data_IF_149690760261
#
_entry.id   IF_149690760261
#
_cell.length_a   1.000
_cell.length_b   1.000
_cell.length_c   1.000
_cell.angle_alpha   90.00
_cell.angle_beta   90.00
_cell.angle_gamma   90.00
#
_symmetry.space_group_name_H-M   'P 1'
#
loop_
_entity.id
_entity.type
_entity.pdbx_description
1 polymer ?
#
# COMPACT_ATOMS: atom_id res chain seq x y z
N UNK A 1 13.34 -33.51 -66.42
CA UNK A 1 13.27 -32.58 -65.48
C UNK A 1 12.09 -32.23 -64.40
N UNK A 2 11.25 -33.10 -64.23
CA UNK A 2 9.88 -32.63 -62.84
C UNK A 2 10.49 -33.29 -61.50
N UNK A 3 11.62 -34.48 -61.39
CA UNK A 3 12.25 -34.40 -60.09
C UNK A 3 12.93 -33.67 -59.40
N UNK A 4 13.46 -32.61 -60.29
CA UNK A 4 14.33 -31.33 -59.39
C UNK A 4 13.57 -30.63 -58.94
N UNK A 5 12.37 -29.93 -59.62
CA UNK A 5 11.35 -29.17 -59.23
C UNK A 5 10.97 -29.63 -57.78
N UNK A 6 10.68 -30.52 -57.99
CA UNK A 6 9.35 -31.10 -56.93
C UNK A 6 10.13 -31.02 -55.26
N UNK A 7 11.78 -31.38 -55.59
CA UNK A 7 12.51 -31.22 -54.32
C UNK A 7 12.90 -30.20 -54.13
N UNK A 8 13.17 -29.28 -54.85
CA UNK A 8 13.09 -27.71 -55.07
C UNK A 8 12.29 -27.40 -53.70
N UNK A 9 11.04 -27.74 -54.20
CA UNK A 9 9.39 -27.13 -53.55
C UNK A 9 9.65 -28.16 -51.89
N UNK A 10 9.95 -29.06 -51.72
CA UNK A 10 10.00 -29.83 -50.54
C UNK A 10 11.11 -28.94 -49.70
N UNK A 11 12.14 -28.59 -49.92
CA UNK A 11 13.42 -28.10 -49.35
C UNK A 11 13.12 -26.74 -48.82
N UNK A 12 11.87 -26.07 -50.01
CA UNK A 12 11.61 -24.54 -49.86
C UNK A 12 10.72 -24.65 -48.22
N UNK A 13 10.08 -25.77 -48.40
CA UNK A 13 8.36 -26.16 -47.52
C UNK A 13 9.12 -26.59 -46.08
N UNK A 14 10.37 -27.58 -46.05
CA UNK A 14 10.96 -28.14 -44.68
C UNK A 14 11.53 -26.30 -44.04
N UNK A 15 12.45 -25.27 -44.69
CA UNK A 15 13.02 -24.70 -44.54
C UNK A 15 11.85 -23.62 -43.90
N UNK A 16 10.65 -23.35 -44.79
CA UNK A 16 9.23 -22.37 -43.76
C UNK A 16 8.92 -23.24 -42.70
N UNK A 17 8.42 -24.53 -42.55
CA UNK A 17 8.53 -25.30 -41.51
C UNK A 17 9.15 -24.79 -40.28
N UNK A 18 10.57 -24.94 -40.32
CA UNK A 18 11.79 -24.69 -39.14
C UNK A 18 11.34 -23.23 -38.83
N UNK A 19 11.90 -22.40 -39.62
CA UNK A 19 11.82 -21.04 -39.74
C UNK A 19 10.56 -20.44 -38.81
N UNK A 20 9.40 -21.48 -39.29
CA UNK A 20 8.08 -20.70 -38.33
C UNK A 20 8.01 -21.71 -37.11
N UNK A 21 8.48 -22.88 -37.04
CA UNK A 21 8.41 -23.91 -35.69
C UNK A 21 9.48 -22.66 -34.76
N UNK A 22 10.42 -22.06 -34.98
CA UNK A 22 11.02 -21.35 -34.64
C UNK A 22 10.70 -20.48 -33.74
N UNK A 23 9.98 -19.22 -34.85
CA UNK A 23 9.09 -18.12 -34.88
C UNK A 23 8.26 -18.62 -33.71
N UNK A 24 7.73 -19.50 -33.45
CA UNK A 24 6.51 -20.21 -32.55
C UNK A 24 6.84 -19.83 -31.02
N UNK A 25 8.36 -20.37 -30.94
CA UNK A 25 9.22 -20.49 -29.68
C UNK A 25 9.00 -19.12 -29.31
N UNK A 26 10.18 -18.49 -29.93
CA UNK A 26 10.21 -17.59 -29.53
C UNK A 26 9.33 -16.69 -29.33
N UNK A 27 7.90 -16.56 -30.06
CA UNK A 27 6.69 -15.76 -29.59
C UNK A 27 6.46 -16.24 -28.35
N UNK A 28 6.00 -17.36 -27.92
CA UNK A 28 5.80 -18.21 -26.66
C UNK A 28 6.99 -17.69 -25.59
N UNK A 29 8.07 -17.56 -25.51
CA UNK A 29 8.88 -17.26 -24.79
C UNK A 29 8.97 -15.53 -24.50
N UNK A 30 8.85 -14.88 -25.31
CA UNK A 30 8.53 -12.81 -25.18
C UNK A 30 6.86 -13.12 -24.13
N UNK A 31 6.12 -13.93 -24.70
CA UNK A 31 5.16 -13.52 -24.09
C UNK A 31 5.56 -14.52 -22.43
N UNK A 32 6.32 -15.19 -22.46
CA UNK A 32 6.21 -15.78 -20.84
C UNK A 32 6.72 -14.20 -20.07
N UNK A 33 8.32 -13.89 -20.77
CA UNK A 33 8.73 -13.08 -20.46
C UNK A 33 8.39 -11.33 -19.53
N UNK A 34 7.15 -11.02 -20.98
CA UNK A 34 6.50 -10.13 -20.74
C UNK A 34 5.48 -10.02 -19.15
N UNK A 35 4.89 -11.24 -18.89
CA UNK A 35 4.06 -12.16 -18.10
C UNK A 35 5.15 -11.87 -16.89
N UNK A 36 6.21 -11.99 -16.63
CA UNK A 36 6.80 -12.30 -15.44
C UNK A 36 6.95 -10.72 -15.26
N UNK A 37 7.84 -9.71 -16.02
CA UNK A 37 8.11 -8.16 -15.54
C UNK A 37 6.71 -7.74 -15.12
N UNK A 38 5.62 -7.75 -15.97
CA UNK A 38 4.41 -7.37 -15.20
C UNK A 38 4.24 -7.82 -13.97
N UNK A 39 4.36 -8.94 -13.48
CA UNK A 39 4.31 -9.39 -12.68
C UNK A 39 4.97 -9.32 -11.41
N UNK A 40 6.41 -8.34 -11.42
CA UNK A 40 7.23 -8.50 -10.81
C UNK A 40 6.59 -6.68 -10.50
N UNK A 41 6.63 -6.28 -11.66
CA UNK A 41 6.29 -4.98 -11.36
C UNK A 41 4.98 -4.34 -10.43
N UNK A 42 3.80 -4.98 -10.31
CA UNK A 42 3.04 -5.11 -10.07
C UNK A 42 3.17 -5.83 -8.09
N UNK A 43 4.21 -6.77 -8.18
CA UNK A 43 4.76 -7.19 -6.43
C UNK A 43 5.46 -5.93 -6.27
N UNK A 44 6.20 -5.39 -7.01
CA UNK A 44 7.07 -4.08 -6.67
C UNK A 44 5.90 -2.87 -5.97
N UNK A 45 5.06 -2.57 -7.01
CA UNK A 45 3.99 -1.64 -6.47
C UNK A 45 3.44 -1.48 -5.20
N UNK A 46 3.19 -2.96 -5.13
CA UNK A 46 1.99 -3.21 -3.35
C UNK A 46 3.07 -3.23 -2.14
N UNK A 47 4.60 -3.72 -2.51
CA UNK A 47 5.76 -3.23 -1.67
C UNK A 47 6.18 -1.81 -1.38
N UNK A 48 5.86 -1.24 -2.66
CA UNK A 48 6.32 0.30 -2.48
C UNK A 48 5.03 1.02 -1.82
N UNK A 49 3.97 0.69 -1.68
CA UNK A 49 2.69 1.40 -0.89
C UNK A 49 2.80 0.83 0.06
N UNK A 50 3.10 -0.73 0.71
CA UNK A 50 3.45 -0.92 1.80
C UNK A 50 4.29 -0.37 2.84
N UNK A 51 5.97 0.32 2.01
CA UNK A 51 6.98 0.88 3.03
C UNK A 51 5.98 2.41 2.78
N UNK A 52 5.63 2.72 1.78
CA UNK A 52 4.83 4.66 2.24
C UNK A 52 4.49 3.92 3.62
N UNK A 53 3.03 3.33 4.03
CA UNK A 53 2.52 3.34 4.78
C UNK A 53 3.31 2.77 6.28
N UNK A 54 4.20 1.81 5.83
CA UNK A 54 4.88 2.03 7.04
C UNK A 54 6.09 3.25 7.52
N UNK A 55 6.65 3.82 6.86
CA UNK A 55 6.96 4.75 6.80
C UNK A 55 6.29 6.07 7.35
N UNK A 56 5.06 6.31 6.84
CA UNK A 56 4.23 7.07 7.13
C UNK A 56 3.72 6.82 8.77
N UNK A 57 3.51 5.51 9.30
CA UNK A 57 2.96 5.21 10.39
C UNK A 57 3.71 5.35 11.36
N UNK A 58 5.59 4.93 10.91
CA UNK A 58 6.45 5.10 12.17
C UNK A 58 6.44 6.87 12.88
N UNK A 59 6.55 7.73 11.82
CA UNK A 59 6.03 9.02 12.15
C UNK A 59 4.79 9.45 13.01
N UNK A 60 4.36 8.71 13.27
CA UNK A 60 2.83 9.15 14.07
C UNK A 60 3.33 9.56 15.26
N UNK A 61 2.71 10.59 15.59
CA UNK A 61 3.16 11.62 16.85
C UNK A 61 2.05 11.50 17.79
N UNK A 62 2.04 11.99 19.45
CA UNK A 62 1.35 11.91 20.52
C UNK A 62 0.82 13.33 20.67
N UNK A 63 -0.38 13.62 19.58
CA UNK A 63 -1.02 14.78 19.63
C UNK A 63 -2.64 14.26 19.46
N UNK A 64 -3.23 14.61 20.04
CA UNK A 64 -4.66 14.62 19.50
C UNK A 64 -4.76 14.73 18.51
N UNK A 65 -6.34 13.69 18.02
CA UNK A 65 -6.67 13.74 16.46
C UNK A 65 -8.01 14.66 17.24
N UNK A 66 -8.30 15.52 15.87
CA UNK A 66 -9.42 16.62 15.54
C UNK A 66 -10.25 16.15 16.97
N UNK A 67 -11.15 14.60 16.25
CA UNK A 67 -12.11 13.87 16.95
C UNK A 67 -11.99 13.94 17.93
N UNK A 68 -10.92 14.09 18.73
CA UNK A 68 -10.77 14.09 20.48
C UNK A 68 -11.78 15.09 21.39
N UNK A 69 -12.12 14.29 22.16
CA UNK A 69 -12.66 15.39 23.42
C UNK A 69 -11.57 15.53 24.72
N UNK A 70 -12.22 16.61 25.23
CA UNK A 70 -11.52 16.65 26.80
C UNK A 70 -11.46 15.41 27.51
N UNK A 71 -12.46 13.95 27.41
CA UNK A 71 -12.68 13.45 27.97
C UNK A 71 -12.44 12.14 27.50
N UNK A 72 -11.91 12.29 26.12
CA UNK A 72 -10.98 11.18 25.22
C UNK A 72 -10.17 11.72 24.24
N UNK A 73 -9.28 12.07 24.74
CA UNK A 73 -8.19 12.22 23.81
C UNK A 73 -7.13 11.37 23.03
N UNK A 74 -7.35 11.24 22.13
CA UNK A 74 -7.12 9.79 21.41
C UNK A 74 -6.08 10.18 20.62
N UNK A 75 -4.73 9.96 20.52
CA UNK A 75 -3.54 9.95 19.28
C UNK A 75 -3.55 9.25 18.60
N UNK A 76 -3.85 8.03 18.40
CA UNK A 76 -4.27 7.15 17.20
C UNK A 76 -5.48 6.53 17.45
N UNK A 77 -6.07 6.13 16.22
CA UNK A 77 -7.05 5.35 16.49
C UNK A 77 -7.72 4.78 15.41
N UNK A 78 -8.12 3.44 14.83
CA UNK A 78 -7.77 2.57 14.11
C UNK A 78 -8.91 1.51 14.72
N UNK A 79 -9.45 0.22 13.26
CA UNK A 79 -9.60 -0.81 13.58
C UNK A 79 -8.81 -1.58 12.49
N UNK A 80 -8.96 -3.01 12.17
CA UNK A 80 -8.77 -3.44 10.89
C UNK A 80 -8.61 -3.07 9.55
N UNK A 81 -9.60 -2.00 9.36
CA UNK A 81 -9.97 -1.42 7.68
C UNK A 81 -9.24 -0.32 7.90
N UNK A 82 -8.97 0.63 8.75
CA UNK A 82 -8.83 2.09 9.12
C UNK A 82 -7.85 2.44 9.81
N UNK A 83 -6.86 3.35 9.73
CA UNK A 83 -6.00 3.95 10.90
C UNK A 83 -5.78 5.41 10.59
N UNK A 84 -6.23 5.81 11.74
CA UNK A 84 -5.64 7.50 11.97
C UNK A 84 -5.01 7.85 12.47
N UNK A 85 -3.99 9.16 12.35
CA UNK A 85 -2.87 9.43 13.48
C UNK A 85 -2.54 10.80 12.55
N UNK A 86 -1.67 11.28 13.87
CA UNK A 86 -0.92 12.99 13.88
C UNK A 86 0.25 12.17 13.03
N UNK A 87 0.92 12.99 11.81
CA UNK A 87 2.89 12.69 11.35
C UNK A 87 3.19 13.88 10.98
N UNK A 88 4.22 13.94 11.10
CA UNK A 88 5.01 15.28 10.81
C UNK A 88 5.26 14.72 8.93
N UNK A 89 4.78 15.27 8.05
CA UNK A 89 5.20 14.53 7.00
C UNK A 89 6.02 15.50 5.99
N UNK A 90 7.19 15.13 4.68
CA UNK A 90 7.34 16.08 4.16
C UNK A 90 6.28 16.47 2.93
N UNK A 91 6.36 18.09 2.59
CA UNK A 91 5.11 18.91 1.89
C UNK A 91 5.94 19.51 1.00
N UNK A 92 7.52 18.86 0.25
CA UNK A 92 8.54 18.97 -0.49
C UNK A 92 9.62 19.42 -0.19
N UNK A 93 10.55 19.51 -1.02
CA UNK A 93 12.17 19.73 -0.70
C UNK A 93 12.28 21.02 0.21
N UNK A 94 12.72 20.27 1.22
CA UNK A 94 13.22 20.57 2.89
C UNK A 94 12.14 21.14 3.79
N UNK A 95 10.69 21.34 3.17
CA UNK A 95 9.48 21.20 4.45
C UNK A 95 8.97 19.91 4.65
N UNK A 96 8.76 20.18 6.27
CA UNK A 96 7.33 19.29 6.48
C UNK A 96 6.49 19.83 7.48
N UNK A 97 5.51 19.72 7.03
CA UNK A 97 4.28 19.62 8.01
C UNK A 97 3.60 18.67 8.68
N UNK A 98 3.11 18.90 10.03
CA UNK A 98 1.83 18.04 10.29
C UNK A 98 0.81 18.20 9.53
N UNK A 99 0.27 16.83 10.10
CA UNK A 99 -0.97 16.26 9.12
C UNK A 99 -1.53 15.12 10.20
N UNK A 100 -3.05 15.52 10.11
CA UNK A 100 -3.79 14.64 10.29
C UNK A 100 -4.02 13.69 8.97
N UNK A 101 -3.93 12.15 9.11
CA UNK A 101 -3.73 11.65 8.07
C UNK A 101 -4.84 10.27 8.45
N UNK A 102 -5.41 9.91 7.32
CA UNK A 102 -6.58 8.75 7.58
C UNK A 102 -6.11 8.06 6.50
N UNK A 103 -6.14 6.70 6.80
CA UNK A 103 -5.92 5.87 6.09
C UNK A 103 -6.98 4.95 5.68
N UNK A 104 -7.30 4.33 4.62
CA UNK A 104 -8.97 3.80 4.59
C UNK A 104 -9.24 2.87 3.42
N UNK A 105 -9.85 2.11 3.26
CA UNK A 105 -10.50 1.57 1.35
C UNK A 105 -11.58 2.89 1.19
N UNK A 106 -11.03 3.26 -0.18
CA UNK A 106 -12.15 3.68 -1.10
C UNK A 106 -12.42 3.14 -2.39
N UNK A 107 -13.81 3.89 -2.91
CA UNK A 107 -13.85 3.25 -4.29
C UNK A 107 -12.76 3.31 -5.46
N UNK A 108 -12.49 2.80 -6.02
CA UNK A 108 -11.32 2.88 -6.49
C UNK A 108 -11.82 2.72 -8.29
N UNK A 109 -13.16 3.04 -8.78
CA UNK A 109 -13.42 2.80 -9.68
C UNK A 109 -13.80 1.45 -10.60
N UNK A 110 -12.87 2.07 -11.86
CA UNK A 110 -13.23 0.68 -12.56
C UNK A 110 -11.90 -0.37 -12.12
N UNK A 111 -11.21 -0.11 -11.65
CA UNK A 111 -10.35 -1.18 -10.55
C UNK A 111 -10.44 -1.58 -9.15
N UNK A 112 -11.90 -1.38 -9.01
CA UNK A 112 -12.56 -2.60 -7.76
C UNK A 112 -11.61 -0.98 -6.49
N UNK A 113 -11.99 -1.80 -5.50
CA UNK A 113 -11.25 -0.92 -4.16
C UNK A 113 -10.06 -0.47 -4.03
N UNK A 114 -9.75 0.94 -3.53
CA UNK A 114 -9.15 1.48 -4.17
C UNK A 114 -7.97 1.78 -2.27
N UNK A 115 -6.68 1.67 -1.83
CA UNK A 115 -6.43 2.47 -1.06
C UNK A 115 -6.15 3.51 -0.92
N UNK A 116 -6.57 4.56 0.03
CA UNK A 116 -6.44 5.73 0.06
C UNK A 116 -6.01 6.16 1.10
N UNK A 117 -5.34 7.82 1.28
CA UNK A 117 -5.15 8.45 2.07
C UNK A 117 -5.70 10.06 2.05
N UNK A 118 -6.37 10.47 2.89
CA UNK A 118 -6.72 12.05 3.35
C UNK A 118 -5.92 12.54 4.52
N UNK A 119 -5.62 13.83 4.21
CA UNK A 119 -4.22 14.16 5.00
C UNK A 119 -5.19 15.66 4.75
N UNK A 120 -5.77 15.90 6.09
CA UNK A 120 -5.91 17.13 7.13
C UNK A 120 -5.25 18.34 7.17
N UNK A 121 -4.69 19.20 6.75
CA UNK A 121 -3.87 20.15 7.46
C UNK A 121 -4.32 20.42 8.77
N UNK A 122 -3.28 20.41 9.95
CA UNK A 122 -3.64 20.83 11.28
C UNK A 122 -3.17 22.18 11.82
N UNK A 123 -3.33 22.99 10.33
CA UNK A 123 -2.69 24.65 10.74
C UNK A 123 -3.53 25.35 11.93
N UNK A 124 -3.92 26.11 12.81
CA UNK A 124 -4.64 27.05 13.71
C UNK A 124 -5.79 27.95 12.44
N UNK A 125 -6.54 26.99 11.81
CA UNK A 125 -7.92 27.38 11.63
C UNK A 125 -8.50 27.50 12.41
N UNK A 126 -9.83 28.38 12.68
CA UNK A 126 -10.83 28.43 13.32
C UNK A 126 -11.90 26.92 13.66
N UNK A 127 -12.36 26.86 14.54
CA UNK A 127 -13.17 25.61 15.11
C UNK A 127 -14.11 25.37 13.67
N UNK A 128 -14.12 24.28 13.10
CA UNK A 128 -14.77 23.94 12.00
C UNK A 128 -14.89 24.13 10.31
N UNK A 129 -13.37 25.08 10.50
CA UNK A 129 -13.37 25.23 8.72
C UNK A 129 -11.76 23.73 8.71
N UNK A 130 -13.09 22.81 8.45
CA UNK A 130 -12.29 21.42 7.60
C UNK A 130 -11.66 22.31 6.43
N UNK A 131 -10.69 22.26 5.92
CA UNK A 131 -10.18 22.13 4.42
C UNK A 131 -10.26 20.83 3.79
N UNK A 132 -11.31 20.62 3.16
CA UNK A 132 -11.72 19.54 2.45
C UNK A 132 -10.06 18.84 1.85
N UNK A 133 -10.09 17.40 2.12
CA UNK A 133 -9.46 17.19 1.49
C UNK A 133 -9.65 16.47 1.21
N UNK A 134 -9.03 16.34 -0.19
CA UNK A 134 -9.99 15.30 -1.66
C UNK A 134 -8.50 13.73 -0.88
N UNK A 135 -9.34 12.58 -1.18
CA UNK A 135 -8.35 11.72 -1.03
C UNK A 135 -7.77 11.01 -2.13
N UNK A 136 -6.55 10.81 -1.63
CA UNK A 136 -5.15 11.03 -2.56
C UNK A 136 -5.44 9.40 -2.18
N UNK A 137 -5.32 8.67 -3.81
CA UNK A 137 -5.37 6.76 -3.97
C UNK A 137 -3.65 6.76 -4.44
N UNK A 138 -3.54 5.76 -3.36
CA UNK A 138 -1.88 5.05 -3.14
C UNK A 138 -1.95 3.89 -4.48
N UNK A 139 -2.72 2.61 -3.90
CA UNK A 139 -2.50 1.81 -4.79
C UNK A 139 -4.51 1.64 -5.10
N UNK A 140 -4.45 0.25 -6.56
CA UNK A 140 -6.16 -0.07 -6.76
C UNK A 140 -5.78 -1.72 -6.90
N UNK A 141 -7.13 -2.02 -7.15
CA UNK A 141 -7.31 -3.23 -6.90
C UNK A 141 -7.33 -4.02 -5.35
N UNK A 142 -7.24 -3.16 -4.83
CA UNK A 142 -7.32 -3.54 -3.51
C UNK A 142 -8.02 -4.63 -2.76
N UNK A 143 -8.03 -6.06 -2.12
CA UNK A 143 -8.89 -7.03 -1.86
C UNK A 143 -8.93 -6.76 -0.29
N UNK A 144 -8.00 -6.74 0.31
CA UNK A 144 -8.11 -6.29 1.33
C UNK A 144 -6.87 -5.75 2.00
N UNK A 145 -7.23 -5.13 3.40
CA UNK A 145 -6.29 -4.47 4.14
C UNK A 145 -6.64 -4.95 5.74
N UNK A 146 -5.60 -4.90 6.42
CA UNK A 146 -5.61 -5.41 7.71
C UNK A 146 -4.87 -4.59 8.65
N UNK A 147 -4.84 -4.26 9.59
CA UNK A 147 -3.96 -3.54 10.69
C UNK A 147 -4.74 -4.19 12.17
N UNK A 148 -3.33 -4.91 12.58
CA UNK A 148 -3.40 -4.86 14.42
C UNK A 148 -2.28 -3.96 14.70
N UNK A 149 -2.57 -3.83 16.21
CA UNK A 149 -2.14 -3.11 17.18
C UNK A 149 -1.33 -3.52 18.14
N UNK A 150 0.41 -3.35 18.75
CA UNK A 150 1.22 -3.74 19.57
C UNK A 150 0.18 -3.11 21.01
N UNK A 151 -0.35 -3.31 21.83
CA UNK A 151 -0.06 -2.80 23.45
C UNK A 151 1.04 -3.53 24.11
N UNK A 152 1.67 -2.43 24.43
CA UNK A 152 2.75 -2.90 25.45
C UNK A 152 2.34 -2.46 26.81
N UNK A 153 1.32 -2.27 27.25
CA UNK A 153 0.87 -2.18 28.56
C UNK A 153 0.12 -3.41 28.93
N UNK A 154 -0.27 -4.14 28.16
CA UNK A 154 -0.59 -5.42 28.61
C UNK A 154 0.67 -6.35 29.39
N UNK A 155 -0.13 -7.38 29.83
CA UNK A 155 0.73 -8.08 30.40
C UNK A 155 0.55 -9.23 30.24
N UNK A 156 0.88 -10.73 29.38
CA UNK A 156 1.69 -10.17 28.06
C UNK A 156 1.35 -8.94 27.05
N UNK A 157 2.56 -8.45 26.41
CA UNK A 157 2.23 -7.36 25.32
C UNK A 157 1.44 -8.14 24.26
N UNK A 158 0.66 -7.53 23.37
CA UNK A 158 -0.47 -8.06 23.01
C UNK A 158 -0.84 -7.64 21.74
N UNK A 159 -1.21 -7.78 20.59
CA UNK A 159 -1.64 -7.33 19.46
C UNK A 159 -3.04 -7.33 19.07
N UNK A 160 -3.23 -6.17 18.85
CA UNK A 160 -5.51 -5.48 19.37
C UNK A 160 -5.53 -5.74 18.00
N UNK A 161 -7.39 -6.08 17.49
CA UNK A 161 -7.82 -5.69 16.15
C UNK A 161 -7.91 -4.13 15.85
N UNK A 162 -7.73 -2.96 17.14
CA UNK A 162 -8.15 -2.05 16.70
C UNK A 162 -7.30 -1.46 18.10
N UNK A 163 -7.79 -0.09 18.36
CA UNK A 163 -7.16 0.91 18.87
C UNK A 163 -7.91 2.27 19.18
N UNK A 164 -7.92 2.54 20.25
CA UNK A 164 -8.77 3.54 21.01
C UNK A 164 -8.02 3.92 22.23
N UNK A 165 -7.06 3.57 22.70
CA UNK A 165 -6.21 3.89 24.17
C UNK A 165 -6.25 5.23 24.66
N UNK A 166 -7.05 5.95 25.40
CA UNK A 166 -6.73 7.80 25.47
C UNK A 166 -5.24 7.89 25.91
N UNK A 167 -4.85 8.66 25.49
CA UNK A 167 -3.51 9.49 26.04
C UNK A 167 -2.63 8.58 25.29
N UNK A 168 -2.69 7.35 24.66
CA UNK A 168 -1.65 6.66 24.24
C UNK A 168 -1.19 6.30 23.02
N UNK A 169 -0.33 5.75 22.45
CA UNK A 169 0.15 5.29 21.15
C UNK A 169 0.04 3.84 21.33
N UNK A 170 -0.47 3.03 20.33
CA UNK A 170 -0.09 1.78 20.15
C UNK A 170 1.76 1.57 19.75
N UNK A 171 2.40 0.46 20.73
CA UNK A 171 4.16 0.39 20.39
C UNK A 171 4.62 -0.20 19.18
N UNK A 172 3.83 -0.28 18.30
CA UNK A 172 3.65 -0.92 16.55
C UNK A 172 2.18 -0.92 16.10
N UNK A 173 2.30 -0.88 14.80
CA UNK A 173 1.51 -1.14 13.84
C UNK A 173 2.09 -2.38 13.00
N UNK A 174 1.41 -3.46 12.75
CA UNK A 174 1.31 -4.12 11.76
C UNK A 174 0.23 -4.34 10.61
N UNK A 175 0.39 -4.30 9.33
CA UNK A 175 -0.87 -4.59 8.72
C UNK A 175 -0.12 -5.48 7.34
N UNK A 176 -1.49 -6.17 6.33
CA UNK A 176 -1.02 -6.49 5.22
C UNK A 176 -2.44 -6.35 4.26
N UNK A 177 -1.48 -5.77 3.02
CA UNK A 177 -2.09 -5.03 2.33
C UNK A 177 -2.26 -6.46 1.32
N UNK A 178 -3.11 -6.60 0.49
CA UNK A 178 -3.85 -7.59 -0.25
C UNK A 178 -4.57 -6.97 -1.73
N UNK A 179 -3.94 -7.81 -2.66
CA UNK A 179 -4.16 -7.23 -3.92
C UNK A 179 -4.67 -7.84 -5.36
N UNK A 180 -5.70 -7.69 -5.50
CA UNK A 180 -5.78 -8.45 -7.25
C UNK A 180 -6.20 -7.71 -8.49
N UNK A 181 -4.85 -8.56 -9.28
CA UNK A 181 -5.26 -7.55 -10.54
C UNK A 181 -4.71 -8.89 -11.78
N UNK A 182 -5.40 -8.53 -12.67
CA UNK A 182 -5.59 -9.61 -13.92
C UNK A 182 -5.48 -10.88 -14.03
N UNK A 183 -6.37 -11.12 -12.35
CA UNK A 183 -6.60 -12.71 -11.67
C UNK A 183 -5.54 -13.11 -11.08
N UNK A 184 -4.58 -12.08 -10.81
CA UNK A 184 -3.12 -13.05 -9.74
C UNK A 184 -3.56 -12.20 -8.70
N UNK A 185 -2.99 -12.99 -7.16
CA UNK A 185 -2.93 -12.12 -6.04
C UNK A 185 -1.37 -11.57 -5.56
N UNK A 186 -1.78 -10.42 -5.19
CA UNK A 186 -0.38 -9.85 -4.69
C UNK A 186 -0.97 -9.28 -3.38
N UNK A 187 0.50 -9.72 -2.54
CA UNK A 187 0.23 -9.18 -1.03
C UNK A 187 1.34 -8.79 -0.24
N UNK A 188 1.49 -8.29 0.39
CA UNK A 188 2.99 -7.29 1.61
C UNK A 188 2.65 -7.19 2.62
N UNK A 189 3.23 -7.41 3.31
CA UNK A 189 3.41 -7.42 5.10
C UNK A 189 3.92 -6.04 5.38
N UNK A 190 3.54 -5.31 6.31
CA UNK A 190 4.41 -4.05 6.56
C UNK A 190 4.20 -3.90 8.45
N UNK A 191 5.51 -3.38 9.10
CA UNK A 191 5.45 -3.25 10.21
C UNK A 191 6.35 -1.58 10.54
N UNK A 192 5.39 -0.92 11.51
CA UNK A 192 5.74 0.20 11.73
C UNK A 192 5.73 0.43 13.46
N UNK A 193 6.84 0.31 13.55
CA UNK A 193 7.26 0.72 15.37
C UNK A 193 6.76 2.83 15.33
N UNK A 194 6.11 2.80 16.40
CA UNK A 194 6.00 3.89 16.92
C UNK A 194 7.06 4.73 17.93
N UNK A 195 8.43 5.42 17.04
CA UNK A 195 9.15 6.11 18.50
C UNK A 195 8.50 6.42 19.69
N UNK A 196 7.90 6.99 19.89
CA UNK A 196 6.95 7.64 21.04
C UNK A 196 6.21 7.39 21.90
N UNK A 197 6.41 5.99 21.48
CA UNK A 197 5.27 4.96 22.28
C UNK A 197 5.95 4.71 23.65
N UNK A 198 7.07 5.26 23.93
CA UNK A 198 7.85 4.74 25.04
C UNK A 198 8.33 5.76 26.17
N UNK A 199 8.60 6.99 25.71
CA UNK A 199 9.00 8.44 26.65
C UNK A 199 7.79 9.02 27.44
N UNK A 200 7.85 8.61 29.13
CA UNK A 200 7.40 9.31 29.78
C UNK A 200 7.74 11.31 29.44
N UNK A 201 7.45 12.32 29.01
CA UNK A 201 7.38 13.07 29.28
C UNK A 201 7.80 13.63 30.48
N UNK A 202 8.34 13.84 30.74
CA UNK A 202 8.76 14.67 32.08
C UNK A 202 9.28 16.09 31.75
N UNK A 203 7.46 16.93 32.71
CA UNK A 203 7.79 18.41 32.29
C UNK A 203 9.28 18.98 32.58
#
# INVERSE_FOLDING_TARGET
MAGFALIDVLVGLALIGVITSLMMVFLGQARTMMRIEKATEFQMEVDAASRFLETAISHAEALPLSKSSPDQVLYLSGDGAWVEFNAVQAIGFKSSALREITVSLADGGQTGAALAIVQKTRRGSKPGAAVSSEPVRLIGGVSAMKFEYLDNALAPPSWLPGWNAPRQLPAAVRFTLSVVRDGAAYSSRGFARLDLAGTPRTN
#
